data_IF_142727766015
#
_entry.id   IF_142727766015
#
_cell.length_a   1.000
_cell.length_b   1.000
_cell.length_c   1.000
_cell.angle_alpha   90.00
_cell.angle_beta   90.00
_cell.angle_gamma   90.00
#
_symmetry.space_group_name_H-M   'P 1'
#
loop_
_entity.id
_entity.type
_entity.pdbx_description
1 polymer ?
#
# COMPACT_ATOMS: atom_id res chain seq x y z
N UNK A 1 -64.39 65.27 -43.94
CA UNK A 1 -64.45 64.29 -43.02
C UNK A 1 -62.71 63.45 -42.49
N UNK A 2 -62.18 64.25 -42.32
CA UNK A 2 -60.77 63.73 -42.19
C UNK A 2 -60.40 63.14 -40.99
N UNK A 3 -60.55 61.37 -41.08
CA UNK A 3 -60.17 60.51 -39.61
C UNK A 3 -58.59 61.00 -39.64
N UNK A 4 -58.19 61.73 -38.46
CA UNK A 4 -56.70 61.32 -37.96
C UNK A 4 -56.30 60.41 -37.56
N UNK A 5 -55.67 59.44 -38.21
CA UNK A 5 -55.34 57.68 -37.55
C UNK A 5 -53.76 58.18 -36.56
N UNK A 6 -53.74 58.47 -35.68
CA UNK A 6 -52.79 58.45 -34.35
C UNK A 6 -52.05 57.03 -34.94
N UNK A 7 -50.91 57.22 -35.16
CA UNK A 7 -49.92 56.12 -34.90
C UNK A 7 -48.99 55.75 -33.43
N UNK A 8 -49.45 54.63 -32.90
CA UNK A 8 -48.94 54.50 -31.64
C UNK A 8 -47.73 54.35 -31.85
N UNK A 9 -46.73 55.69 -31.35
CA UNK A 9 -45.23 55.33 -30.96
C UNK A 9 -44.93 54.10 -30.00
N UNK A 10 -45.06 52.61 -30.00
CA UNK A 10 -43.96 51.64 -29.50
C UNK A 10 -43.24 52.00 -28.77
N UNK A 11 -42.97 52.40 -27.69
CA UNK A 11 -41.79 52.56 -26.59
C UNK A 11 -41.03 51.15 -26.95
N UNK A 12 -39.59 51.29 -27.27
CA UNK A 12 -38.81 50.24 -27.20
C UNK A 12 -38.40 49.78 -25.46
N UNK A 13 -38.83 49.34 -25.27
CA UNK A 13 -37.90 48.18 -23.72
C UNK A 13 -36.54 47.91 -23.95
N UNK A 14 -36.33 48.52 -22.99
CA UNK A 14 -34.58 47.78 -23.33
C UNK A 14 -34.88 46.90 -22.32
N UNK A 15 -34.96 45.60 -22.67
CA UNK A 15 -34.52 44.65 -22.04
C UNK A 15 -33.30 44.79 -21.49
N UNK A 16 -31.95 45.08 -20.05
CA UNK A 16 -31.32 44.55 -20.28
C UNK A 16 -31.44 43.44 -19.03
N UNK A 17 -30.85 42.82 -20.04
CA UNK A 17 -31.00 40.63 -19.21
C UNK A 17 -29.98 40.69 -18.38
N UNK A 18 -30.17 40.09 -17.30
CA UNK A 18 -29.77 40.16 -15.83
C UNK A 18 -29.18 38.99 -15.87
N UNK A 19 -27.73 38.92 -16.02
CA UNK A 19 -27.03 37.81 -16.36
C UNK A 19 -26.38 37.28 -14.16
N UNK A 20 -26.75 37.94 -13.49
CA UNK A 20 -26.34 37.68 -12.33
C UNK A 20 -26.82 36.04 -11.95
N UNK A 21 -27.75 35.91 -11.97
CA UNK A 21 -27.97 34.19 -12.32
C UNK A 21 -27.31 33.42 -12.82
N UNK A 22 -26.83 33.99 -13.75
CA UNK A 22 -26.18 32.90 -14.94
C UNK A 22 -24.51 32.95 -14.06
N UNK A 23 -24.11 33.98 -13.47
CA UNK A 23 -22.92 33.86 -13.29
C UNK A 23 -22.67 33.29 -11.80
N UNK A 24 -23.92 33.47 -10.99
CA UNK A 24 -24.02 32.79 -9.58
C UNK A 24 -24.21 31.06 -9.56
N UNK A 25 -25.20 30.62 -10.81
CA UNK A 25 -24.72 29.12 -11.11
C UNK A 25 -23.46 28.93 -11.62
N UNK A 26 -22.54 29.33 -12.05
CA UNK A 26 -20.74 29.32 -12.98
C UNK A 26 -20.18 29.21 -11.52
N UNK A 27 -19.79 30.01 -11.13
CA UNK A 27 -19.72 30.58 -9.86
C UNK A 27 -19.98 29.03 -8.59
N UNK A 28 -21.22 28.65 -8.50
CA UNK A 28 -21.20 27.46 -7.76
C UNK A 28 -21.06 26.51 -7.89
N UNK A 29 -21.08 26.35 -9.58
CA UNK A 29 -20.51 25.10 -10.40
C UNK A 29 -18.65 24.76 -9.88
N UNK A 30 -18.36 25.92 -10.26
CA UNK A 30 -16.85 26.13 -9.94
C UNK A 30 -16.18 25.79 -9.24
N UNK A 31 -16.70 26.41 -7.88
CA UNK A 31 -16.60 25.83 -6.19
C UNK A 31 -16.93 24.43 -6.10
N UNK A 32 -18.35 24.01 -6.14
CA UNK A 32 -18.21 22.59 -6.27
C UNK A 32 -17.44 21.69 -6.97
N UNK A 33 -16.88 21.73 -8.69
CA UNK A 33 -15.38 21.39 -8.76
C UNK A 33 -14.23 21.23 -7.81
N UNK A 34 -14.09 22.37 -7.67
CA UNK A 34 -12.81 22.82 -6.93
C UNK A 34 -13.23 21.94 -5.63
N UNK A 35 -14.18 21.80 -4.66
CA UNK A 35 -13.97 21.16 -3.50
C UNK A 35 -14.02 19.88 -4.13
N UNK A 36 -14.99 18.97 -4.68
CA UNK A 36 -14.28 17.94 -5.57
C UNK A 36 -13.28 17.65 -5.37
N UNK A 37 -12.22 17.97 -6.40
CA UNK A 37 -10.73 17.78 -6.41
C UNK A 37 -10.05 18.15 -5.12
N UNK A 38 -10.14 18.91 -4.50
CA UNK A 38 -9.72 18.96 -3.16
C UNK A 38 -9.66 18.33 -2.17
N UNK A 39 -10.94 17.46 -2.25
CA UNK A 39 -10.99 15.72 -1.28
C UNK A 39 -10.77 14.85 -2.22
N UNK A 40 -10.51 14.99 -2.95
CA UNK A 40 -9.76 13.38 -3.82
C UNK A 40 -8.03 13.77 -3.72
N UNK A 41 -8.00 13.43 -2.59
CA UNK A 41 -6.55 13.14 -2.46
C UNK A 41 -6.00 11.59 -2.71
N UNK A 42 -5.20 11.54 -4.25
CA UNK A 42 -4.55 10.01 -4.18
C UNK A 42 -3.86 9.82 -3.14
N UNK A 43 -4.46 8.71 -2.56
CA UNK A 43 -3.37 7.45 -1.35
C UNK A 43 -2.67 6.81 -2.15
N UNK A 44 -1.70 7.79 -3.17
CA UNK A 44 -0.46 7.08 -3.55
C UNK A 44 0.71 6.27 -2.42
N UNK A 45 0.32 4.91 -2.64
CA UNK A 45 1.36 4.25 -2.15
C UNK A 45 2.91 4.56 -2.18
N UNK A 46 3.62 5.14 -1.30
CA UNK A 46 5.05 5.57 -1.13
C UNK A 46 5.71 3.94 -1.01
N UNK A 47 5.77 3.23 -2.43
CA UNK A 47 6.76 2.10 -2.05
C UNK A 47 8.11 2.41 -1.99
N UNK A 48 8.33 2.81 -0.59
CA UNK A 48 10.15 2.80 -0.25
C UNK A 48 10.84 1.39 -0.80
N UNK A 49 11.37 1.39 -1.83
CA UNK A 49 11.95 0.29 -2.26
C UNK A 49 13.22 0.61 -1.78
N UNK A 50 14.36 -0.36 -0.86
CA UNK A 50 15.69 -0.07 -0.27
C UNK A 50 16.16 0.11 -1.68
N UNK A 51 16.69 1.15 -1.78
CA UNK A 51 17.80 1.38 -2.78
C UNK A 51 19.31 0.51 -3.15
N UNK A 52 19.11 0.10 -4.12
CA UNK A 52 20.16 -1.38 -4.40
C UNK A 52 21.56 -0.10 -4.87
N UNK A 53 21.74 0.88 -3.54
CA UNK A 53 22.86 1.37 -3.46
C UNK A 53 24.19 0.39 -3.46
N UNK A 54 24.78 -0.22 -4.24
CA UNK A 54 26.24 -1.30 -3.95
C UNK A 54 27.68 -0.69 -2.93
N UNK A 55 26.89 0.43 -2.26
CA UNK A 55 28.08 1.03 -1.36
C UNK A 55 27.68 0.92 0.04
N UNK A 56 26.76 0.09 -0.40
CA UNK A 56 26.30 -0.61 1.64
C UNK A 56 27.40 -2.04 1.64
N UNK A 57 28.35 -2.07 2.20
CA UNK A 57 29.45 -2.96 2.42
C UNK A 57 28.26 -4.53 2.83
N UNK A 58 28.47 -5.58 2.09
CA UNK A 58 28.15 -6.50 2.36
C UNK A 58 28.02 -7.14 3.98
N UNK A 59 28.25 -6.62 4.82
CA UNK A 59 28.51 -6.88 6.08
C UNK A 59 27.23 -6.67 6.58
N UNK A 60 26.82 -5.57 6.61
CA UNK A 60 25.60 -5.19 6.57
C UNK A 60 24.53 -5.37 6.63
N UNK A 61 24.36 -6.62 5.50
CA UNK A 61 23.28 -6.97 4.91
C UNK A 61 23.01 -8.28 5.48
N UNK A 62 24.31 -8.87 6.39
CA UNK A 62 24.61 -10.45 6.96
C UNK A 62 24.11 -10.22 8.28
N UNK A 63 23.61 -8.67 9.09
CA UNK A 63 23.16 -8.86 10.13
C UNK A 63 21.67 -8.66 10.11
N UNK A 64 20.79 -8.47 9.35
CA UNK A 64 19.30 -8.72 9.94
C UNK A 64 19.20 -9.86 10.69
N UNK A 65 19.02 -9.80 11.73
CA UNK A 65 18.96 -11.13 12.77
C UNK A 65 18.44 -11.70 12.34
N UNK A 66 18.60 -12.76 12.01
CA UNK A 66 17.68 -13.88 11.16
C UNK A 66 16.00 -14.38 12.01
N UNK A 67 16.14 -14.05 13.17
CA UNK A 67 15.27 -14.25 13.60
C UNK A 67 14.29 -13.00 13.71
N UNK A 68 14.90 -12.08 13.14
CA UNK A 68 13.40 -10.74 12.89
C UNK A 68 12.98 -10.74 11.22
N UNK A 69 13.60 -12.15 10.31
CA UNK A 69 13.39 -11.82 9.16
C UNK A 69 11.72 -12.82 9.29
N UNK A 70 10.82 -12.32 8.36
CA UNK A 70 9.82 -13.33 8.02
C UNK A 70 9.82 -13.45 6.06
N UNK A 71 9.92 -13.99 5.40
CA UNK A 71 9.64 -14.77 4.27
C UNK A 71 8.19 -15.19 4.12
N UNK A 72 7.37 -14.27 3.25
CA UNK A 72 6.24 -14.69 2.60
C UNK A 72 6.26 -15.16 1.05
N UNK A 73 5.56 -16.40 0.68
CA UNK A 73 5.28 -16.63 -0.27
C UNK A 73 3.96 -16.73 -0.61
N UNK A 74 3.75 -15.88 -1.68
CA UNK A 74 2.20 -15.75 -2.44
C UNK A 74 1.88 -16.83 -3.29
N UNK A 75 0.85 -17.66 -2.91
CA UNK A 75 0.52 -18.77 -3.92
C UNK A 75 -0.60 -18.55 -4.53
N UNK A 76 -1.09 -19.47 -5.21
CA UNK A 76 -2.49 -19.13 -5.61
C UNK A 76 -3.57 -19.47 -4.92
N UNK A 77 -4.93 -19.35 -4.64
CA UNK A 77 -6.18 -18.83 -3.70
C UNK A 77 -5.89 -17.99 -2.82
N UNK A 78 -5.67 -17.30 -2.56
CA UNK A 78 -5.56 -16.31 -1.59
C UNK A 78 -4.60 -16.77 -0.48
N UNK A 79 -4.00 -17.87 -0.58
CA UNK A 79 -2.73 -18.60 0.50
C UNK A 79 -1.93 -17.80 0.61
N UNK A 80 -1.16 -18.05 1.88
CA UNK A 80 0.09 -17.34 1.96
C UNK A 80 0.80 -18.50 2.96
N UNK A 81 1.81 -18.68 2.30
CA UNK A 81 3.32 -20.11 2.93
C UNK A 81 4.36 -18.76 3.53
N UNK A 82 4.07 -18.57 5.11
CA UNK A 82 5.23 -17.98 5.98
C UNK A 82 6.29 -18.85 6.25
N UNK A 83 7.60 -18.64 7.03
CA UNK A 83 8.51 -19.17 7.99
C UNK A 83 9.59 -17.60 8.24
N UNK A 84 9.55 -18.00 9.21
CA UNK A 84 10.42 -17.09 10.04
C UNK A 84 12.04 -17.74 10.26
N UNK A 85 12.87 -16.50 9.89
CA UNK A 85 13.98 -16.95 10.31
C UNK A 85 14.86 -17.09 8.74
N UNK A 86 16.41 -18.24 8.75
CA UNK A 86 16.41 -18.58 7.79
C UNK A 86 15.55 -19.91 7.53
N UNK A 87 15.64 -20.12 5.79
CA UNK A 87 14.78 -21.26 5.48
C UNK A 87 15.74 -22.69 6.32
N UNK A 88 14.76 -23.40 6.75
CA UNK A 88 15.49 -24.74 7.15
C UNK A 88 14.65 -25.67 5.66
N UNK A 89 15.21 -26.95 5.15
CA UNK A 89 14.70 -27.15 4.38
C UNK A 89 14.58 -28.81 5.15
N UNK A 90 14.96 -29.18 5.93
CA UNK A 90 14.85 -30.05 6.66
C UNK A 90 14.13 -30.70 7.79
N UNK A 91 13.06 -29.54 8.02
CA UNK A 91 11.96 -29.66 8.71
C UNK A 91 10.44 -29.02 7.54
N UNK A 92 9.89 -30.24 7.90
CA UNK A 92 8.49 -30.16 6.95
C UNK A 92 7.42 -28.78 7.77
N UNK A 93 7.59 -29.12 8.68
CA UNK A 93 6.37 -27.62 10.09
C UNK A 93 7.09 -26.37 10.19
N UNK A 94 8.35 -26.45 9.17
CA UNK A 94 8.83 -25.13 9.44
C UNK A 94 7.97 -23.89 8.62
N UNK A 95 7.24 -23.99 7.81
CA UNK A 95 6.24 -23.79 6.82
C UNK A 95 5.35 -23.58 7.77
N UNK A 96 4.43 -22.26 7.59
CA UNK A 96 3.15 -22.40 8.15
C UNK A 96 2.40 -22.13 7.15
N UNK A 97 0.49 -21.94 7.05
CA UNK A 97 0.18 -21.31 5.94
C UNK A 97 -0.76 -20.19 6.73
N UNK A 98 -1.42 -19.13 6.02
CA UNK A 98 -2.20 -18.10 6.46
C UNK A 98 -2.90 -17.94 5.39
N UNK A 99 -3.84 -17.00 5.79
CA UNK A 99 -4.39 -15.95 4.32
C UNK A 99 -4.61 -14.70 4.84
N UNK A 100 -4.91 -13.76 4.08
CA UNK A 100 -5.12 -12.43 3.80
C UNK A 100 -6.10 -11.77 4.91
N UNK A 101 -6.92 -12.64 5.96
CA UNK A 101 -7.92 -12.46 6.41
C UNK A 101 -7.27 -11.41 8.33
N UNK A 102 -7.51 -10.63 8.74
CA UNK A 102 -7.64 -10.14 10.22
C UNK A 102 -6.63 -10.99 11.46
N UNK A 103 -7.51 -12.38 11.04
CA UNK A 103 -6.48 -12.99 12.25
C UNK A 103 -5.54 -14.01 11.54
N UNK A 104 -5.58 -14.15 10.08
CA UNK A 104 -4.35 -14.30 9.62
C UNK A 104 -3.21 -13.61 9.35
N UNK A 105 -2.68 -13.36 8.11
CA UNK A 105 -1.07 -12.50 8.19
C UNK A 105 -1.19 -11.17 9.00
N UNK A 106 -2.02 -10.41 9.05
CA UNK A 106 -2.62 -9.26 10.07
C UNK A 106 -1.72 -9.42 11.41
N UNK A 107 -2.52 -10.73 11.89
CA UNK A 107 -2.23 -10.95 13.28
C UNK A 107 -1.07 -11.23 13.61
N UNK A 108 -0.21 -12.13 12.69
CA UNK A 108 1.49 -12.34 12.62
C UNK A 108 2.34 -11.35 12.79
N UNK A 109 1.82 -10.63 11.41
CA UNK A 109 2.91 -9.56 11.81
C UNK A 109 2.72 -8.34 13.07
N UNK A 110 1.30 -8.15 13.25
CA UNK A 110 0.97 -7.08 14.89
C UNK A 110 1.67 -7.92 16.08
N UNK A 111 2.13 -8.77 16.10
CA UNK A 111 2.52 -9.85 17.14
C UNK A 111 3.70 -9.67 16.79
N UNK A 112 4.50 -9.20 15.99
CA UNK A 112 5.82 -9.47 15.91
C UNK A 112 6.31 -7.96 16.09
N UNK A 113 5.15 -6.65 15.54
CA UNK A 113 5.37 -5.46 15.90
C UNK A 113 4.79 -4.88 16.63
N UNK A 114 4.42 -5.40 17.47
CA UNK A 114 3.84 -4.59 18.75
C UNK A 114 4.54 -3.14 19.14
N UNK A 115 5.36 -3.27 19.23
CA UNK A 115 6.49 -1.84 19.15
C UNK A 115 6.37 -0.73 18.31
N UNK A 116 6.05 -0.88 17.32
CA UNK A 116 5.76 0.01 16.39
C UNK A 116 4.54 -0.02 16.45
N UNK A 117 4.05 -0.58 16.63
CA UNK A 117 2.05 -0.33 16.74
C UNK A 117 1.81 0.75 17.78
N UNK A 118 2.11 0.45 18.89
CA UNK A 118 1.91 1.32 19.82
C UNK A 118 2.62 2.64 19.50
N UNK A 119 4.12 2.78 19.60
CA UNK A 119 4.23 4.38 19.06
C UNK A 119 3.58 4.68 17.93
N UNK A 120 2.96 4.59 16.78
CA UNK A 120 2.27 4.77 15.92
C UNK A 120 0.79 5.12 16.40
N UNK A 121 0.33 4.34 17.38
CA UNK A 121 -1.05 4.61 17.94
C UNK A 121 -1.18 6.04 18.75
N UNK A 122 0.15 5.77 19.26
CA UNK A 122 -0.18 7.50 20.02
C UNK A 122 0.69 8.60 19.31
N UNK A 123 1.21 8.39 18.10
CA UNK A 123 1.23 9.07 16.92
C UNK A 123 -0.28 9.69 16.13
N UNK A 124 -0.34 8.62 16.11
CA UNK A 124 -2.41 9.16 15.58
C UNK A 124 -3.08 9.79 16.58
N UNK A 125 -3.09 9.53 17.73
CA UNK A 125 -3.67 9.98 18.51
C UNK A 125 -3.25 11.46 18.72
N UNK A 126 -1.79 12.09 18.54
CA UNK A 126 -1.20 13.48 18.62
C UNK A 126 -1.57 14.30 17.39
N UNK A 127 -2.02 13.76 16.34
CA UNK A 127 -2.07 13.90 14.69
C UNK A 127 -4.00 14.41 15.11
N UNK A 128 -4.84 13.37 15.61
CA UNK A 128 -6.09 13.77 15.87
C UNK A 128 -6.48 14.37 16.70
N UNK A 129 -5.19 14.88 18.14
CA UNK A 129 -5.48 16.05 18.82
C UNK A 129 -5.06 17.20 18.21
N UNK A 130 -4.61 17.09 16.69
CA UNK A 130 -3.69 18.51 16.25
C UNK A 130 -2.58 19.55 16.81
N UNK A 131 -2.08 18.37 16.93
CA UNK A 131 -0.50 19.14 17.88
C UNK A 131 0.44 19.00 17.25
N UNK A 132 0.24 18.37 16.46
CA UNK A 132 1.52 17.85 14.89
C UNK A 132 1.40 18.23 13.28
N UNK A 133 1.93 18.15 13.09
CA UNK A 133 1.77 18.72 11.02
C UNK A 133 1.78 17.45 10.46
N UNK A 134 1.09 17.16 9.52
CA UNK A 134 1.05 16.52 8.39
C UNK A 134 2.45 15.88 7.82
N UNK A 135 3.62 17.01 7.57
CA UNK A 135 4.97 16.29 7.27
C UNK A 135 5.36 16.18 8.55
N UNK A 136 5.59 16.52 10.24
CA UNK A 136 6.36 16.15 11.16
C UNK A 136 5.12 14.57 11.39
N UNK A 137 4.26 14.34 10.93
CA UNK A 137 3.39 12.85 11.04
C UNK A 137 4.52 12.16 10.25
N UNK A 138 4.64 12.43 8.91
CA UNK A 138 5.24 11.60 8.14
C UNK A 138 6.72 10.98 8.52
N UNK A 139 7.00 12.60 9.01
CA UNK A 139 8.62 12.30 9.86
C UNK A 139 8.82 11.07 10.95
N UNK A 140 8.05 11.18 11.38
CA UNK A 140 7.82 10.49 12.59
C UNK A 140 7.61 8.51 12.45
N UNK A 141 6.27 8.91 11.54
CA UNK A 141 5.71 7.46 10.99
C UNK A 141 7.26 6.80 10.32
N UNK A 142 7.97 7.70 9.34
CA UNK A 142 9.15 6.92 8.74
C UNK A 142 9.93 6.08 9.76
N UNK A 143 10.45 7.09 10.93
CA UNK A 143 11.28 6.77 11.82
C UNK A 143 10.89 5.51 12.60
N UNK A 144 9.50 4.81 13.37
CA UNK A 144 9.09 4.25 13.30
C UNK A 144 8.80 2.98 12.80
N UNK A 145 8.25 3.44 11.49
CA UNK A 145 8.86 1.91 10.40
C UNK A 145 10.46 1.32 10.56
N UNK A 146 11.20 2.62 10.08
CA UNK A 146 12.39 2.15 9.82
C UNK A 146 13.24 2.02 11.54
N UNK A 147 12.79 1.73 12.52
CA UNK A 147 13.44 1.05 14.39
C UNK A 147 14.17 0.39 14.08
N UNK A 148 15.06 0.14 14.74
CA UNK A 148 15.71 -1.34 15.09
C UNK A 148 14.67 -1.74 15.62
N UNK A 149 14.56 -3.39 15.65
CA UNK A 149 13.63 -4.03 16.30
C UNK A 149 12.20 -4.11 15.09
N UNK A 150 12.37 -3.68 14.15
CA UNK A 150 11.11 -3.67 13.09
C UNK A 150 11.29 -4.92 12.84
N UNK A 151 10.32 -6.06 12.23
CA UNK A 151 10.83 -7.08 11.73
C UNK A 151 11.44 -7.06 9.94
N UNK A 152 12.30 -7.64 9.45
CA UNK A 152 11.90 -6.99 7.89
C UNK A 152 11.09 -8.60 7.23
N UNK A 153 10.41 -7.69 6.28
CA UNK A 153 9.72 -8.96 5.20
C UNK A 153 10.02 -9.22 3.81
N UNK A 154 10.45 -10.46 3.57
CA UNK A 154 10.52 -10.71 1.86
C UNK A 154 9.63 -11.22 1.58
N UNK A 155 9.43 -10.66 0.66
CA UNK A 155 7.98 -10.88 -0.07
C UNK A 155 8.23 -11.93 -1.47
N UNK A 156 7.93 -12.85 -1.65
CA UNK A 156 8.42 -13.66 -2.45
C UNK A 156 6.42 -14.43 -3.63
N UNK A 157 6.29 -14.26 -4.95
CA UNK A 157 5.40 -14.21 -5.30
C UNK A 157 5.67 -15.54 -6.28
N UNK A 158 5.04 -16.83 -6.54
CA UNK A 158 4.77 -17.65 -7.29
C UNK A 158 4.04 -16.98 -8.80
N UNK A 159 4.52 -17.69 -9.79
CA UNK A 159 4.04 -17.54 -10.74
C UNK A 159 2.45 -17.43 -10.99
N UNK A 160 1.50 -18.19 -10.04
CA UNK A 160 0.61 -18.21 -10.43
C UNK A 160 -0.34 -17.19 -9.50
N UNK A 161 0.75 -16.98 -8.60
CA UNK A 161 -0.12 -16.02 -7.68
C UNK A 161 -0.50 -14.27 -8.40
N UNK A 162 -1.59 -13.70 -8.11
CA UNK A 162 -2.41 -12.87 -8.67
C UNK A 162 -1.65 -11.45 -8.32
N UNK A 163 -1.71 -10.63 -8.82
CA UNK A 163 -1.03 -8.86 -9.11
C UNK A 163 -2.20 -8.24 -7.55
N UNK A 164 -3.43 -9.02 -7.18
CA UNK A 164 -4.19 -8.58 -6.07
C UNK A 164 -3.12 -8.72 -5.23
N UNK A 165 -3.18 -10.50 -5.03
CA UNK A 165 -2.50 -10.84 -3.82
C UNK A 165 -1.22 -9.92 -3.14
N UNK A 166 -0.36 -10.29 -4.04
CA UNK A 166 0.80 -8.82 -3.76
C UNK A 166 0.64 -6.98 -3.38
N UNK A 167 -0.58 -6.94 -3.71
CA UNK A 167 -1.48 -5.47 -3.24
C UNK A 167 -1.77 -5.61 -1.91
N UNK A 168 -2.22 -6.88 -2.03
CA UNK A 168 -3.19 -7.08 -0.49
C UNK A 168 -1.92 -7.37 0.77
N UNK A 169 -1.24 -7.91 0.31
CA UNK A 169 0.15 -8.19 1.37
C UNK A 169 1.01 -6.75 1.66
N UNK A 170 1.07 -6.61 0.32
CA UNK A 170 1.55 -4.67 1.21
C UNK A 170 1.01 -3.51 1.60
N UNK A 171 -0.55 -4.04 1.79
CA UNK A 171 -1.44 -3.26 2.11
C UNK A 171 -0.96 -3.46 3.82
N UNK A 172 -1.34 -4.74 4.29
CA UNK A 172 -1.43 -5.24 4.93
C UNK A 172 0.41 -4.87 5.89
N UNK A 173 1.14 -4.69 5.53
CA UNK A 173 2.83 -4.60 5.74
C UNK A 173 2.54 -2.79 6.36
N UNK A 174 1.92 -1.81 5.29
CA UNK A 174 1.50 -0.59 5.75
C UNK A 174 0.87 -0.18 7.19
N UNK A 175 -0.49 -1.22 7.31
CA UNK A 175 -1.06 -1.56 8.69
C UNK A 175 -0.59 -2.12 9.49
N UNK A 176 0.40 -2.75 9.66
CA UNK A 176 1.24 -3.31 10.24
C UNK A 176 2.26 -2.05 10.61
N UNK A 177 2.60 -1.15 10.04
CA UNK A 177 3.75 -0.16 10.41
C UNK A 177 5.36 -0.88 10.20
N UNK A 178 5.09 -1.69 9.17
CA UNK A 178 6.10 -2.41 8.80
C UNK A 178 7.14 -1.82 7.12
N UNK A 179 8.45 -1.14 7.65
CA UNK A 179 8.82 -0.15 6.84
C UNK A 179 9.66 -0.53 5.99
N UNK A 180 10.10 -2.26 6.36
CA UNK A 180 11.67 -2.76 5.97
C UNK A 180 11.01 -4.43 5.04
N UNK A 181 10.40 -4.08 3.78
CA UNK A 181 10.32 -5.14 3.32
C UNK A 181 10.97 -5.35 1.81
N UNK A 182 10.98 -6.11 1.60
CA UNK A 182 11.95 -6.62 0.12
C UNK A 182 11.01 -7.61 -0.97
N UNK A 183 10.72 -7.37 -2.14
CA UNK A 183 10.10 -8.15 -3.09
C UNK A 183 11.48 -8.64 -3.82
N UNK A 184 11.27 -10.05 -3.96
CA UNK A 184 12.09 -10.93 -4.47
C UNK A 184 11.70 -11.98 -5.24
N UNK A 185 12.51 -12.56 -5.91
CA UNK A 185 12.03 -13.99 -6.82
C UNK A 185 12.35 -14.95 -5.72
N UNK A 186 10.95 -16.16 -6.10
CA UNK A 186 11.48 -17.34 -5.88
C UNK A 186 12.83 -17.94 -5.96
N UNK A 187 13.54 -18.42 -5.00
CA UNK A 187 14.81 -19.29 -5.26
C UNK A 187 14.13 -21.11 -4.90
N UNK A 188 15.40 -21.98 -5.26
CA UNK A 188 15.30 -23.12 -5.47
C UNK A 188 15.12 -23.60 -4.28
N UNK A 189 15.48 -23.20 -2.76
CA UNK A 189 15.01 -23.47 -1.97
C UNK A 189 13.79 -23.45 -1.71
N UNK A 190 12.86 -21.71 -1.39
CA UNK A 190 11.74 -21.79 -1.43
C UNK A 190 10.88 -23.30 -2.13
N UNK A 191 11.13 -23.54 -3.26
CA UNK A 191 10.50 -24.39 -4.46
C UNK A 191 10.66 -25.60 -3.63
N UNK A 192 11.80 -25.87 -2.83
CA UNK A 192 11.95 -27.52 -2.11
C UNK A 192 11.18 -27.08 -0.95
N UNK A 193 11.21 -25.96 0.04
CA UNK A 193 9.88 -25.85 1.11
C UNK A 193 8.46 -26.67 0.81
N UNK A 194 8.32 -25.64 -0.28
CA UNK A 194 6.77 -25.71 -0.87
C UNK A 194 6.91 -27.30 -0.95
N UNK A 195 7.12 -27.80 -1.80
CA UNK A 195 7.19 -29.07 -2.02
C UNK A 195 7.03 -30.15 -1.42
N UNK A 196 8.09 -29.94 0.39
CA UNK A 196 8.73 -30.74 1.06
C UNK A 196 7.32 -30.34 1.97
N UNK A 197 6.72 -29.42 2.41
CA UNK A 197 5.30 -29.17 2.76
C UNK A 197 3.92 -29.60 2.27
N UNK A 198 4.18 -29.52 0.66
CA UNK A 198 2.88 -29.53 -0.12
C UNK A 198 2.76 -30.91 -0.90
N UNK A 199 3.60 -31.79 -0.60
CA UNK A 199 3.92 -33.23 -1.76
C UNK A 199 3.92 -32.45 -3.49
N UNK A 200 3.86 -31.67 -3.45
CA UNK A 200 3.74 -31.11 -5.01
C UNK A 200 4.56 -30.16 -5.34
N UNK A 201 5.54 -30.40 -6.32
CA UNK A 201 5.61 -29.03 -6.88
C UNK A 201 5.41 -27.93 -7.78
N UNK A 202 5.53 -26.77 -7.31
CA UNK A 202 4.81 -25.43 -7.89
C UNK A 202 5.34 -25.96 -9.67
N UNK A 203 3.76 -26.06 -10.22
CA UNK A 203 4.26 -26.13 -11.77
C UNK A 203 4.92 -24.66 -12.13
N UNK A 204 5.41 -24.66 -13.09
CA UNK A 204 6.08 -23.73 -13.90
C UNK A 204 7.45 -22.91 -13.39
N UNK A 205 7.88 -23.32 -11.99
CA UNK A 205 9.23 -23.27 -10.88
C UNK A 205 10.25 -24.16 -11.24
N UNK A 206 10.10 -25.08 -12.40
CA UNK A 206 11.10 -25.96 -11.82
C UNK A 206 12.31 -25.94 -13.36
N UNK A 207 11.98 -24.64 -14.37
CA UNK A 207 13.19 -24.69 -15.30
C UNK A 207 14.14 -23.48 -14.69
N UNK A 208 13.35 -22.89 -13.38
CA UNK A 208 14.77 -21.97 -12.58
C UNK A 208 15.44 -22.22 -11.48
N UNK A 209 15.64 -23.70 -11.72
CA UNK A 209 16.65 -24.12 -10.39
C UNK A 209 17.32 -25.10 -11.79
N UNK A 210 17.16 -25.26 -12.51
CA UNK A 210 18.31 -26.05 -13.19
C UNK A 210 19.09 -25.17 -14.14
N UNK A 211 19.12 -24.03 -13.72
CA UNK A 211 20.25 -22.94 -14.83
C UNK A 211 21.22 -22.25 -13.73
N UNK A 212 21.24 -22.98 -12.52
CA UNK A 212 22.77 -22.95 -11.75
C UNK A 212 23.12 -24.04 -11.68
N UNK A 213 23.81 -24.51 -12.53
CA UNK A 213 25.21 -25.57 -12.12
C UNK A 213 26.14 -24.52 -12.90
#
# INVERSE_FOLDING_TARGET
MATNTGKSKQKKKNVRVDFTPMVDMNMLLITFFMLCTSLVKPQTMELSMPSNDKSIQDQDRSEVKASQAITLLLVEDNKIYYYEGMANTEDPKFMKTTDYSANGLRAILQKKNLTALTKKAELDQKKLAMKITDADYKTELSKIKGADGTPTVIIRALKKATYKNLVDALDEMQICAIGKYVIDKIGPVDIKLIKNYTGVAPEGELQAAETVE
#
